data_IF_029355336241
#
_entry.id   IF_029355336241
#
_cell.length_a   1.000
_cell.length_b   1.000
_cell.length_c   1.000
_cell.angle_alpha   90.00
_cell.angle_beta   90.00
_cell.angle_gamma   90.00
#
_symmetry.space_group_name_H-M   'P 1'
#
loop_
_entity.id
_entity.type
_entity.pdbx_description
1 polymer ?
#
# COMPACT_ATOMS: atom_id res chain seq x y z
N UNK A 1 -4.18 -7.80 8.84
CA UNK A 1 -5.39 -7.29 8.70
C UNK A 1 -5.39 -6.71 7.20
N UNK A 2 -4.31 -5.82 6.44
CA UNK A 2 -4.24 -5.14 5.46
C UNK A 2 -4.18 -5.88 4.03
N UNK A 3 -4.22 -6.96 4.18
CA UNK A 3 -4.51 -7.56 2.68
C UNK A 3 -5.83 -8.39 2.27
N UNK A 4 -7.08 -7.95 3.09
CA UNK A 4 -8.32 -8.28 2.65
C UNK A 4 -8.94 -8.23 1.23
N UNK A 5 -8.36 -7.03 0.75
CA UNK A 5 -9.00 -6.53 -0.21
C UNK A 5 -8.25 -7.12 -1.87
N UNK A 6 -7.98 -8.22 -1.45
CA UNK A 6 -6.94 -8.08 -3.18
C UNK A 6 -7.71 -9.37 -4.13
N UNK A 7 -8.66 -9.97 -3.32
CA UNK A 7 -9.85 -10.60 -4.26
C UNK A 7 -11.21 -11.05 -4.41
N UNK A 8 -11.63 -10.54 -2.83
CA UNK A 8 -13.00 -10.33 -2.54
C UNK A 8 -13.54 -9.30 -1.79
N UNK A 9 -14.66 -8.97 -1.86
CA UNK A 9 -15.24 -7.55 -1.18
C UNK A 9 -15.63 -8.24 -0.12
N UNK A 10 -14.68 -8.32 0.85
CA UNK A 10 -15.39 -8.91 2.21
C UNK A 10 -15.17 -7.74 3.09
N UNK A 11 -14.60 -6.80 3.09
CA UNK A 11 -14.94 -5.54 3.78
C UNK A 11 -16.14 -5.31 4.59
N UNK A 12 -17.54 -5.76 3.79
CA UNK A 12 -18.65 -5.57 4.34
C UNK A 12 -19.34 -6.48 5.90
N UNK A 13 -18.08 -7.68 5.63
CA UNK A 13 -18.25 -8.60 6.00
C UNK A 13 -17.02 -8.05 7.78
N UNK A 14 -16.20 -7.57 7.87
CA UNK A 14 -15.29 -7.22 8.90
C UNK A 14 -15.56 -5.75 8.65
N UNK A 15 -16.39 -4.84 8.61
CA UNK A 15 -16.71 -3.51 8.65
C UNK A 15 -16.34 -2.44 10.26
N UNK A 16 -16.72 -3.76 10.83
CA UNK A 16 -16.88 -3.42 12.69
C UNK A 16 -15.24 -3.33 13.23
N UNK A 17 -14.54 -4.40 12.21
CA UNK A 17 -13.09 -5.07 12.97
C UNK A 17 -12.16 -4.06 11.92
N UNK A 18 -12.13 -3.33 11.33
CA UNK A 18 -11.22 -3.27 9.99
C UNK A 18 -11.22 -1.64 10.48
N UNK A 19 -10.08 -1.41 10.80
CA UNK A 19 -9.26 -0.04 10.74
C UNK A 19 -8.47 0.54 10.02
N UNK A 20 -8.23 -0.21 9.40
CA UNK A 20 -7.24 -0.08 7.97
C UNK A 20 -7.58 -0.38 6.31
N UNK A 21 -7.42 -0.22 5.64
CA UNK A 21 -7.42 -0.91 4.02
C UNK A 21 -6.28 -0.70 3.17
N UNK A 22 -5.81 -1.93 2.48
CA UNK A 22 -4.94 -1.32 1.63
C UNK A 22 -5.43 -1.71 0.40
N UNK A 23 -5.38 -1.26 -0.62
CA UNK A 23 -5.62 -1.54 -2.28
C UNK A 23 -4.42 -1.45 -2.89
N UNK A 24 -4.46 -3.09 -2.87
CA UNK A 24 -3.18 -4.10 -3.36
C UNK A 24 -1.90 -3.54 -5.28
N UNK A 25 -1.30 -3.65 -5.34
CA UNK A 25 -0.40 -3.09 -6.85
C UNK A 25 -1.07 -3.25 -7.76
N UNK A 26 -1.68 -4.63 -7.80
CA UNK A 26 -2.13 -5.18 -8.76
C UNK A 26 -3.87 -4.89 -8.84
N UNK A 27 -4.40 -4.51 -7.83
CA UNK A 27 -5.49 -4.01 -8.27
C UNK A 27 -5.67 -2.23 -7.77
N UNK A 28 -4.59 -1.35 -7.94
CA UNK A 28 -4.56 -0.45 -7.61
C UNK A 28 -5.36 0.50 -9.14
N UNK A 29 -5.29 -0.15 -10.07
CA UNK A 29 -5.66 0.29 -11.60
C UNK A 29 -7.67 0.35 -11.40
N UNK A 30 -7.95 -0.87 -10.70
CA UNK A 30 -9.30 -1.30 -11.08
C UNK A 30 -10.20 -0.68 -10.28
N UNK A 31 -11.16 0.00 -11.34
CA UNK A 31 -11.72 1.20 -10.68
C UNK A 31 -13.18 0.80 -9.49
N UNK A 32 -13.38 -0.17 -9.93
CA UNK A 32 -14.39 -0.38 -8.00
C UNK A 32 -13.67 -0.32 -6.99
N UNK A 33 -12.31 -0.96 -7.17
CA UNK A 33 -11.96 -0.42 -6.18
C UNK A 33 -11.60 0.94 -5.27
N UNK A 34 -11.65 1.95 -6.28
CA UNK A 34 -11.29 3.09 -5.96
C UNK A 34 -13.04 3.72 -5.61
N UNK A 35 -14.26 3.03 -6.13
CA UNK A 35 -15.12 3.37 -5.94
C UNK A 35 -15.63 3.40 -4.51
N UNK A 36 -15.12 1.85 -4.50
CA UNK A 36 -15.52 1.22 -2.98
C UNK A 36 -14.67 1.90 -2.02
N UNK A 37 -13.29 2.48 -2.06
CA UNK A 37 -12.80 2.74 -1.06
C UNK A 37 -13.05 4.70 -1.05
N UNK A 38 -13.73 4.99 -2.02
CA UNK A 38 -14.55 6.45 -1.91
C UNK A 38 -15.42 6.27 -1.18
N UNK A 39 -15.99 5.60 -0.81
CA UNK A 39 -17.29 5.06 0.64
C UNK A 39 -16.61 4.96 1.71
N UNK A 40 -15.90 4.41 1.96
CA UNK A 40 -14.86 3.75 3.28
C UNK A 40 -14.76 5.46 4.31
N UNK A 41 -15.59 5.13 5.74
CA UNK A 41 -15.46 5.82 7.06
C UNK A 41 -13.77 5.60 7.52
N UNK A 42 -12.48 4.79 7.04
CA UNK A 42 -11.39 4.12 7.43
C UNK A 42 -10.32 4.45 6.55
N UNK A 43 -8.77 4.33 7.01
CA UNK A 43 -7.94 5.42 6.29
C UNK A 43 -7.74 3.80 5.34
N UNK A 44 -7.57 4.25 3.46
CA UNK A 44 -6.93 3.63 3.01
C UNK A 44 -6.08 4.04 2.22
N UNK A 45 -5.36 3.04 2.29
CA UNK A 45 -3.98 3.07 1.60
C UNK A 45 -4.09 2.36 -0.08
N UNK A 46 -3.36 3.22 -0.86
CA UNK A 46 -3.07 3.03 -2.55
C UNK A 46 -1.65 2.28 -2.82
N UNK A 47 -1.57 1.40 -3.02
CA UNK A 47 -0.18 0.40 -3.39
C UNK A 47 0.31 1.05 -4.45
N UNK A 48 1.73 1.88 -4.89
CA UNK A 48 1.92 2.30 -6.28
C UNK A 48 1.77 0.37 -7.22
N UNK A 49 1.63 0.48 -8.23
CA UNK A 49 1.59 -0.43 -9.06
C UNK A 49 2.69 -0.84 -9.30
N UNK A 50 2.96 -2.31 -9.90
CA UNK A 50 4.26 -3.10 -9.30
C UNK A 50 5.49 -2.52 -10.94
N UNK A 51 4.89 -1.62 -11.35
CA UNK A 51 5.87 -0.83 -12.46
C UNK A 51 6.53 0.27 -12.16
N UNK A 52 5.92 0.85 -11.15
CA UNK A 52 6.37 1.69 -10.39
C UNK A 52 5.96 2.82 -10.99
N UNK A 53 4.75 3.26 -11.61
CA UNK A 53 4.33 4.27 -12.05
C UNK A 53 3.26 5.12 -10.47
N UNK A 54 3.87 6.32 -10.15
CA UNK A 54 3.08 6.49 -8.84
C UNK A 54 2.09 7.64 -9.74
N UNK A 55 2.04 8.07 -11.27
CA UNK A 55 0.29 8.55 -11.55
C UNK A 55 -0.77 7.80 -11.30
N UNK A 56 -0.15 6.30 -11.75
CA UNK A 56 -1.79 5.75 -11.16
C UNK A 56 -2.09 5.79 -9.85
N UNK A 57 -1.03 5.59 -9.00
CA UNK A 57 -1.07 5.45 -7.65
C UNK A 57 -1.79 6.63 -7.26
N UNK A 58 -1.46 8.22 -7.50
CA UNK A 58 -1.91 8.77 -7.29
C UNK A 58 -3.72 9.47 -7.85
N UNK A 59 -3.77 8.93 -8.63
CA UNK A 59 -5.01 8.80 -10.00
C UNK A 59 -6.06 8.65 -8.88
N UNK A 60 -5.37 7.02 -8.31
CA UNK A 60 -6.33 6.33 -7.35
C UNK A 60 -7.19 6.92 -6.34
N UNK A 61 -5.35 7.55 -5.66
CA UNK A 61 -5.91 8.54 -4.42
C UNK A 61 -7.01 9.50 -4.49
N UNK A 62 -6.97 10.21 -5.34
CA UNK A 62 -7.79 11.39 -6.21
C UNK A 62 -9.05 10.93 -6.14
N UNK A 63 -9.15 9.70 -6.99
CA UNK A 63 -10.60 8.81 -7.39
C UNK A 63 -11.19 8.42 -5.97
N UNK A 64 -10.33 8.12 -4.71
CA UNK A 64 -10.99 7.68 -3.53
C UNK A 64 -11.21 8.75 -2.92
N UNK A 65 -10.63 10.21 -2.64
CA UNK A 65 -11.26 11.52 -2.02
C UNK A 65 -12.19 12.06 -3.17
N UNK A 66 -12.35 11.70 -4.25
CA UNK A 66 -13.57 12.26 -4.63
C UNK A 66 -14.93 11.64 -4.37
N UNK A 67 -16.16 12.50 -4.30
CA UNK A 67 -17.42 12.08 -4.46
C UNK A 67 -17.31 11.01 -6.01
N UNK A 68 -18.84 10.46 -5.77
CA UNK A 68 -18.96 9.56 -6.85
C UNK A 68 -19.93 8.90 -6.66
N UNK A 69 -21.11 9.17 -7.65
CA UNK A 69 -22.37 8.64 -8.09
C UNK A 69 -22.31 6.75 -8.77
N UNK A 70 -22.53 5.44 -8.54
CA UNK A 70 -22.16 4.12 -8.83
C UNK A 70 -22.80 3.08 -8.34
N UNK A 71 -23.08 2.95 -9.81
CA UNK A 71 -23.85 1.13 -9.20
C UNK A 71 -22.75 -0.01 -8.38
N UNK A 72 -23.34 -0.56 -7.15
CA UNK A 72 -22.77 -1.58 -6.86
C UNK A 72 -23.49 -2.11 -5.97
N UNK A 73 -23.84 -3.65 -6.87
CA UNK A 73 -24.54 -4.89 -6.46
C UNK A 73 -25.99 -4.30 -6.61
N UNK A 74 -26.47 -3.51 -7.70
CA UNK A 74 -27.78 -3.37 -7.96
C UNK A 74 -28.00 -2.10 -7.18
N UNK A 75 -27.50 -1.57 -6.34
CA UNK A 75 -27.91 -0.34 -5.82
C UNK A 75 -27.16 0.92 -6.38
N UNK A 76 -27.66 1.85 -6.52
CA UNK A 76 -27.35 3.16 -6.93
C UNK A 76 -26.57 3.95 -5.34
N UNK A 77 -25.20 3.96 -5.73
CA UNK A 77 -24.59 4.58 -4.07
C UNK A 77 -23.62 5.32 -4.33
N UNK A 78 -24.14 6.66 -3.40
CA UNK A 78 -23.83 7.78 -3.39
C UNK A 78 -22.60 7.90 -2.21
N UNK A 79 -21.20 8.29 -2.58
CA UNK A 79 -19.89 8.36 -1.54
C UNK A 79 -19.52 10.05 -1.69
N UNK A 80 -19.25 10.24 -0.50
CA UNK A 80 -18.65 11.35 -0.51
C UNK A 80 -17.33 11.75 -0.67
N UNK A 81 -16.84 10.61 -0.64
CA UNK A 81 -15.28 10.64 -0.95
C UNK A 81 -14.52 10.50 0.27
N UNK A 82 -13.07 9.38 0.49
CA UNK A 82 -12.58 8.97 1.85
C UNK A 82 -11.24 10.16 1.55
N UNK A 83 -11.64 10.72 2.26
CA UNK A 83 -10.39 11.74 2.79
C UNK A 83 -8.94 11.18 3.26
N UNK A 84 -9.27 10.02 3.96
CA UNK A 84 -7.82 9.71 4.40
C UNK A 84 -7.24 8.67 3.32
N UNK A 85 -7.84 8.51 2.39
CA UNK A 85 -6.73 7.44 1.12
C UNK A 85 -5.77 9.04 1.10
N UNK A 86 -4.34 7.59 1.03
CA UNK A 86 -3.04 7.92 1.17
C UNK A 86 -2.28 6.81 0.00
N UNK A 87 -1.04 7.00 -0.06
CA UNK A 87 -0.05 6.29 -0.88
C UNK A 87 0.77 5.52 0.30
N UNK A 88 1.30 4.05 -0.30
CA UNK A 88 1.97 2.96 0.18
C UNK A 88 3.02 2.91 -0.75
N UNK A 89 3.94 3.14 -0.51
CA UNK A 89 5.30 2.68 -1.48
C UNK A 89 6.19 1.58 -1.54
N UNK A 90 5.62 0.70 -1.96
CA UNK A 90 6.10 -0.88 -2.04
C UNK A 90 7.14 -1.18 -3.14
N UNK A 91 8.11 -0.15 -3.60
CA UNK A 91 9.04 -0.25 -4.86
C UNK A 91 8.49 -0.82 -5.90
N UNK A 92 9.34 -1.50 -7.02
CA UNK A 92 8.81 -1.48 -8.44
C UNK A 92 9.40 -2.92 -8.90
N UNK A 93 9.26 -3.39 -9.91
CA UNK A 93 9.48 -4.36 -10.70
C UNK A 93 10.07 -4.03 -11.95
N UNK A 94 11.32 -3.86 -12.56
CA UNK A 94 11.42 -3.87 -14.09
C UNK A 94 10.88 -4.57 -14.59
N UNK A 95 11.32 -4.26 -16.35
CA UNK A 95 10.68 -5.45 -17.22
C UNK A 95 11.38 -6.50 -17.68
N UNK A 96 12.49 -6.38 -16.66
CA UNK A 96 13.54 -7.77 -16.36
C UNK A 96 13.91 -8.35 -15.31
N UNK A 97 12.86 -8.39 -14.27
CA UNK A 97 12.61 -8.38 -13.08
C UNK A 97 13.41 -8.14 -11.91
N UNK A 98 13.91 -7.10 -12.19
CA UNK A 98 14.64 -6.07 -11.37
C UNK A 98 14.25 -5.41 -10.18
N UNK A 99 14.18 -5.87 -9.16
CA UNK A 99 13.52 -5.19 -7.86
C UNK A 99 14.15 -3.66 -7.97
N UNK A 100 13.30 -2.29 -7.55
CA UNK A 100 14.07 -1.16 -7.69
C UNK A 100 12.89 -0.61 -6.55
N UNK A 101 13.85 -0.13 -5.68
CA UNK A 101 13.22 0.75 -3.85
C UNK A 101 12.64 2.36 -4.60
N UNK A 102 12.10 2.50 -3.59
CA UNK A 102 11.16 3.87 -3.64
C UNK A 102 11.07 4.53 -2.37
N UNK A 103 11.94 4.29 -1.18
CA UNK A 103 11.77 4.98 0.35
C UNK A 103 13.43 5.98 0.36
N UNK A 104 14.27 5.88 -0.65
CA UNK A 104 14.78 6.44 -0.74
C UNK A 104 14.28 8.12 -0.50
N UNK A 105 15.69 9.00 0.24
CA UNK A 105 15.21 10.72 0.44
C UNK A 105 14.96 11.16 -1.00
N UNK A 106 15.24 10.78 -2.03
CA UNK A 106 15.13 11.87 -3.22
C UNK A 106 13.25 10.83 -3.55
N UNK A 107 13.04 9.86 -3.37
CA UNK A 107 11.84 9.47 -3.86
C UNK A 107 10.62 10.06 -2.95
N UNK A 108 10.91 10.30 -1.61
CA UNK A 108 10.19 11.19 -0.66
C UNK A 108 9.67 12.47 -1.20
N UNK A 109 10.59 12.77 -1.58
CA UNK A 109 10.82 14.24 -1.86
C UNK A 109 10.14 14.00 -3.13
N UNK A 110 10.21 13.48 -4.03
CA UNK A 110 9.65 13.61 -5.78
C UNK A 110 7.83 13.23 -5.07
N UNK A 111 7.19 12.58 -4.00
CA UNK A 111 5.61 12.05 -4.24
C UNK A 111 5.47 13.32 -3.45
N UNK A 112 5.98 13.98 -2.65
CA UNK A 112 6.03 15.03 -1.66
C UNK A 112 5.45 16.18 -2.55
N UNK A 113 6.38 16.50 -3.82
CA UNK A 113 6.40 17.41 -4.73
C UNK A 113 5.14 17.26 -5.27
N UNK A 114 4.79 15.92 -5.94
CA UNK A 114 3.52 15.51 -6.67
C UNK A 114 2.55 15.76 -5.65
N UNK A 115 1.98 15.81 -4.26
CA UNK A 115 1.23 16.06 -3.46
C UNK A 115 0.73 17.20 -3.64
N UNK A 116 2.21 18.20 -3.30
CA UNK A 116 2.02 19.80 -2.97
C UNK A 116 0.98 20.27 -4.49
N UNK A 117 1.14 19.70 -5.39
CA UNK A 117 1.31 19.64 -7.03
C UNK A 117 -0.54 19.51 -7.30
N UNK A 118 -1.31 18.53 -6.90
CA UNK A 118 -1.90 17.66 -7.28
C UNK A 118 -2.94 18.19 -6.21
N UNK A 119 -3.17 18.85 -5.53
CA UNK A 119 -4.30 19.16 -4.26
C UNK A 119 -5.14 17.81 -3.81
N UNK A 120 -4.52 17.31 -3.02
CA UNK A 120 -4.74 15.71 -1.92
C UNK A 120 -5.02 16.59 -1.21
N UNK A 121 -6.00 15.78 -0.85
CA UNK A 121 -6.82 16.69 1.35
C UNK A 121 -5.92 15.57 1.66
N UNK A 122 -5.13 14.50 2.08
CA UNK A 122 -4.52 13.75 2.77
C UNK A 122 -2.94 13.54 2.13
N UNK A 123 -1.99 14.46 2.03
CA UNK A 123 -0.58 14.16 1.74
C UNK A 123 0.31 13.21 2.61
N UNK A 124 -0.15 12.20 2.94
CA UNK A 124 0.48 10.68 3.98
C UNK A 124 0.76 10.23 3.10
N UNK A 125 1.93 9.28 3.43
CA UNK A 125 2.25 7.58 2.92
C UNK A 125 2.71 7.01 4.20
N UNK A 126 2.59 5.53 3.71
CA UNK A 126 3.13 4.45 4.24
C UNK A 126 4.38 3.83 3.83
N UNK A 127 5.23 3.68 4.36
CA UNK A 127 6.37 2.52 3.40
C UNK A 127 6.22 1.20 3.89
N UNK A 128 5.99 0.74 2.95
CA UNK A 128 6.08 -0.90 2.65
C UNK A 128 7.40 -1.52 2.94
N UNK A 129 7.83 -1.88 4.18
CA UNK A 129 9.57 -2.38 3.90
C UNK A 129 9.87 -3.42 3.34
N UNK A 130 9.09 -4.25 3.13
CA UNK A 130 9.01 -5.38 2.29
C UNK A 130 8.94 -5.52 0.91
N UNK A 131 8.72 -6.36 -0.31
CA UNK A 131 8.57 -6.39 -0.94
C UNK A 131 9.52 -6.06 -1.70
N UNK A 132 9.39 -5.19 -3.11
CA UNK A 132 10.33 -4.52 -4.03
C UNK A 132 11.42 -3.92 -3.08
N UNK A 133 11.13 -3.16 -2.32
CA UNK A 133 12.00 -2.34 -1.19
C UNK A 133 12.96 -2.76 -0.70
N UNK A 134 12.23 -4.21 -0.25
CA UNK A 134 13.99 -4.82 0.57
C UNK A 134 14.36 -6.29 -0.69
N UNK A 135 13.59 -6.31 -1.86
CA UNK A 135 13.98 -7.23 -2.50
C UNK A 135 13.26 -8.55 -1.70
N UNK A 136 12.01 -8.70 -1.30
CA UNK A 136 12.05 -9.79 -0.81
C UNK A 136 13.03 -10.45 0.58
N UNK A 137 13.39 -9.47 0.95
CA UNK A 137 14.70 -10.16 1.97
C UNK A 137 14.49 -9.42 3.44
N UNK A 138 13.94 -10.31 3.94
CA UNK A 138 12.98 -9.85 5.33
C UNK A 138 13.86 -9.28 6.72
N UNK A 139 14.81 -9.27 6.43
CA UNK A 139 15.81 -9.12 7.40
C UNK A 139 16.17 -7.34 6.79
N UNK A 140 16.05 -7.02 5.69
CA UNK A 140 16.53 -5.74 5.27
C UNK A 140 15.13 -4.57 5.64
N UNK A 141 14.18 -4.78 6.07
CA UNK A 141 12.98 -4.58 6.43
C UNK A 141 13.48 -3.61 7.54
N UNK A 142 13.72 -3.81 8.93
CA UNK A 142 14.82 -2.74 9.89
C UNK A 142 16.08 -2.02 9.16
N UNK A 143 16.58 -2.54 8.47
CA UNK A 143 17.47 -1.60 7.46
C UNK A 143 16.50 -0.36 6.94
N UNK A 144 15.64 -0.44 6.26
CA UNK A 144 14.45 0.14 5.30
C UNK A 144 13.91 1.25 6.35
N UNK A 145 13.65 0.98 7.37
CA UNK A 145 12.79 1.87 8.18
C UNK A 145 13.55 3.14 8.98
N UNK A 146 15.38 2.42 9.09
CA UNK A 146 15.95 3.43 9.63
C UNK A 146 16.11 4.52 9.04
N UNK A 147 16.42 4.39 7.36
CA UNK A 147 17.03 4.69 6.76
C UNK A 147 15.61 6.14 6.24
N UNK A 148 14.46 5.95 6.49
CA UNK A 148 13.57 6.56 6.24
C UNK A 148 13.19 7.25 7.84
N UNK A 149 13.41 6.78 8.84
CA UNK A 149 13.57 7.45 9.73
C UNK A 149 14.92 8.45 10.04
N UNK A 150 15.66 8.36 9.13
CA UNK A 150 16.95 9.32 8.96
C UNK A 150 16.23 10.32 8.18
N UNK A 151 15.74 9.87 6.99
CA UNK A 151 15.09 11.21 6.39
C UNK A 151 14.28 11.86 6.83
N UNK A 152 13.31 11.20 7.58
CA UNK A 152 12.55 12.22 8.51
C UNK A 152 13.27 12.89 9.15
N UNK A 153 14.63 12.51 9.91
CA UNK A 153 14.95 14.16 10.89
C UNK A 153 15.86 15.05 10.16
N UNK A 154 16.01 14.85 8.44
CA UNK A 154 16.42 15.91 7.99
C UNK A 154 15.65 16.39 7.10
N UNK A 155 14.21 16.04 6.80
CA UNK A 155 13.58 16.91 6.25
C UNK A 155 11.53 17.16 7.34
N UNK A 156 11.54 18.07 7.38
CA UNK A 156 10.11 18.27 8.16
C UNK A 156 8.96 17.69 7.00
N UNK A 157 9.19 18.14 6.10
CA UNK A 157 8.16 17.72 4.96
C UNK A 157 7.77 16.16 4.91
N UNK A 158 8.95 15.81 4.66
CA UNK A 158 8.96 13.88 4.81
C UNK A 158 8.53 13.85 6.40
N UNK A 159 8.96 14.25 7.54
CA UNK A 159 8.82 13.88 8.62
C UNK A 159 6.96 14.04 8.81
N UNK A 160 6.35 14.84 7.85
CA UNK A 160 5.21 15.30 7.84
C UNK A 160 4.38 14.53 7.29
N UNK A 161 4.64 14.00 6.34
CA UNK A 161 3.78 12.98 4.98
C UNK A 161 4.19 11.68 5.45
N UNK A 162 5.52 11.24 5.79
CA UNK A 162 5.36 9.67 6.35
C UNK A 162 4.75 9.50 7.42
N UNK A 163 3.35 8.60 7.67
CA UNK A 163 2.76 8.47 8.66
C UNK A 163 3.20 6.96 9.34
N UNK A 164 3.83 6.16 8.59
CA UNK A 164 4.33 5.23 9.52
C UNK A 164 4.79 3.67 8.24
N UNK A 165 5.44 2.68 8.49
CA UNK A 165 5.54 1.47 8.14
C UNK A 165 4.32 0.12 8.09
N UNK A 166 4.52 0.33 7.05
CA UNK A 166 4.14 -1.78 6.71
C UNK A 166 5.08 -2.76 6.65
N UNK A 167 5.46 -3.45 7.63
CA UNK A 167 5.96 -4.36 8.34
C UNK A 167 5.22 -5.86 7.84
N UNK A 168 5.76 -6.79 7.11
CA UNK A 168 5.71 -7.76 7.40
C UNK A 168 6.25 -9.10 7.98
N UNK A 169 5.92 -9.36 8.88
CA UNK A 169 6.44 -10.89 9.85
C UNK A 169 6.05 -12.11 9.99
N UNK A 170 6.23 -13.07 10.21
CA UNK A 170 5.56 -14.34 10.70
C UNK A 170 6.98 -14.32 12.43
N UNK A 171 6.47 -15.33 13.04
CA UNK A 171 6.75 -16.32 14.60
C UNK A 171 8.06 -16.57 14.08
N UNK A 172 8.00 -17.36 12.90
CA UNK A 172 9.55 -18.54 12.60
C UNK A 172 10.07 -17.36 11.45
N UNK A 173 11.57 -17.30 11.55
CA UNK A 173 12.42 -17.22 10.36
C UNK A 173 12.43 -18.21 9.31
N UNK A 174 12.81 -17.38 8.07
CA UNK A 174 12.37 -18.20 6.47
C UNK A 174 11.21 -18.19 5.88
N UNK A 175 11.17 -19.01 5.22
CA UNK A 175 9.98 -19.06 4.06
C UNK A 175 9.86 -21.02 4.16
N UNK A 176 8.78 -21.60 3.90
CA UNK A 176 8.21 -23.02 3.62
C UNK A 176 7.20 -23.43 2.31
N UNK A 177 7.19 -24.37 2.18
CA UNK A 177 6.02 -24.87 0.59
C UNK A 177 4.97 -24.85 1.89
N UNK A 178 4.11 -24.90 1.02
CA UNK A 178 2.69 -25.33 1.64
C UNK A 178 2.40 -27.15 2.39
N UNK A 179 3.47 -27.81 1.74
CA UNK A 179 2.99 -29.18 2.21
C UNK A 179 3.83 -29.84 3.59
N UNK A 180 4.80 -28.39 4.01
CA UNK A 180 5.59 -28.84 4.86
C UNK A 180 4.93 -28.24 6.61
N UNK A 181 3.94 -27.60 6.57
CA UNK A 181 2.89 -27.05 7.41
C UNK A 181 3.05 -26.22 8.64
N UNK A 182 4.22 -25.87 8.79
CA UNK A 182 5.22 -25.54 10.42
C UNK A 182 4.52 -24.33 10.52
N UNK A 183 3.54 -24.51 11.95
CA UNK A 183 3.09 -22.91 12.16
C UNK A 183 4.14 -22.04 12.76
N UNK A 184 3.12 -20.85 12.33
CA UNK A 184 4.17 -19.12 12.48
C UNK A 184 5.62 -19.23 11.53
N UNK A 185 5.90 -19.97 10.44
CA UNK A 185 6.37 -19.77 9.03
C UNK A 185 5.99 -19.18 8.08
N UNK A 186 6.64 -18.24 7.13
CA UNK A 186 5.98 -17.94 5.66
C UNK A 186 5.66 -19.05 4.74
N UNK A 187 4.74 -19.11 4.27
CA UNK A 187 4.38 -19.69 3.05
C UNK A 187 4.41 -19.01 2.30
N UNK A 188 5.57 -20.00 0.93
CA UNK A 188 5.98 -19.66 -0.49
C UNK A 188 4.88 -19.79 -1.32
N UNK A 189 3.52 -18.60 -1.23
CA UNK A 189 2.80 -18.81 -2.04
C UNK A 189 3.28 -19.00 -3.50
N UNK A 190 2.45 -19.90 -4.23
CA UNK A 190 2.59 -20.32 -6.03
C UNK A 190 2.21 -18.88 -6.62
N UNK A 191 1.44 -18.01 -6.08
CA UNK A 191 1.36 -16.98 -6.79
C UNK A 191 1.99 -15.99 -6.29
N UNK A 192 3.25 -15.84 -6.52
CA UNK A 192 4.06 -14.18 -6.38
C UNK A 192 4.15 -13.28 -5.65
N UNK A 193 3.47 -14.00 -4.54
CA UNK A 193 3.38 -13.29 -3.18
C UNK A 193 4.46 -13.24 -2.57
N UNK A 194 5.19 -12.54 -2.16
CA UNK A 194 6.62 -12.17 -1.42
C UNK A 194 5.96 -13.51 -0.20
N UNK A 195 6.93 -14.12 -0.32
CA UNK A 195 6.98 -15.09 1.70
C UNK A 195 6.90 -14.00 2.50
N UNK A 196 5.85 -13.48 2.85
CA UNK A 196 5.47 -12.85 4.21
C UNK A 196 6.56 -13.09 4.76
N UNK A 197 7.60 -12.37 5.54
CA UNK A 197 8.58 -12.62 6.58
C UNK A 197 8.02 -13.71 7.60
#
# INVERSE_FOLDING_TARGET
LGDVYKRQENHRYLSDLLSYVAVGARSVENQEHRLVSSGLDIPVGMKNPTSGDLSIMLNSIKAAQGDHTFLYRGWEVESKGNELAHAILRGSVSKHGNNHANYHYEDLRKLHDAYCTGNYKNPAVIVDTNHSNSGKKYLEQVRIANEVLHSMRHSDDIKNMVKGFMVESYIEDGSQKVEDGVYGKSITCLLYTSPSP
#
